data_IF_655934198182
#
_entry.id   IF_655934198182
#
_cell.length_a   1.000
_cell.length_b   1.000
_cell.length_c   1.000
_cell.angle_alpha   90.00
_cell.angle_beta   90.00
_cell.angle_gamma   90.00
#
_symmetry.space_group_name_H-M   'P 1'
#
loop_
_entity.id
_entity.type
_entity.pdbx_description
1 polymer ?
#
# COMPACT_ATOMS: atom_id res chain seq x y z
N UNK A 1 -16.73 -28.85 -4.15
CA UNK A 1 -15.80 -28.78 -2.62
C UNK A 1 -16.58 -28.82 -1.87
N UNK A 2 -16.15 -29.57 -0.55
CA UNK A 2 -17.64 -29.69 0.74
C UNK A 2 -17.00 -28.74 1.60
N UNK A 3 -17.64 -28.29 2.67
CA UNK A 3 -17.34 -26.96 3.61
C UNK A 3 -16.57 -27.80 4.37
N UNK A 4 -16.22 -29.24 4.50
CA UNK A 4 -15.54 -29.78 5.30
C UNK A 4 -13.71 -29.72 4.62
N UNK A 5 -13.87 -30.13 3.51
CA UNK A 5 -12.79 -29.93 2.61
C UNK A 5 -11.89 -28.80 2.60
N UNK A 6 -12.85 -27.65 2.98
CA UNK A 6 -12.22 -26.33 2.90
C UNK A 6 -11.88 -26.13 4.31
N UNK A 7 -12.56 -26.57 5.31
CA UNK A 7 -12.24 -26.63 6.92
C UNK A 7 -10.59 -27.11 6.82
N UNK A 8 -10.72 -28.19 6.54
CA UNK A 8 -9.31 -29.24 6.67
C UNK A 8 -8.07 -28.45 5.91
N UNK A 9 -8.29 -28.01 4.93
CA UNK A 9 -7.33 -27.14 4.28
C UNK A 9 -6.63 -26.14 4.19
N UNK A 10 -7.92 -24.92 5.29
CA UNK A 10 -7.61 -23.85 6.33
C UNK A 10 -7.09 -24.39 6.71
N UNK A 11 -7.10 -25.40 7.89
CA UNK A 11 -5.81 -25.89 9.10
C UNK A 11 -4.78 -26.20 8.52
N UNK A 12 -4.75 -26.80 7.23
CA UNK A 12 -3.30 -26.91 6.85
C UNK A 12 -2.90 -25.79 6.20
N UNK A 13 -3.43 -24.96 5.71
CA UNK A 13 -2.41 -23.60 5.42
C UNK A 13 -1.98 -22.79 7.02
N UNK A 14 -3.17 -23.08 8.00
CA UNK A 14 -2.53 -22.12 8.72
C UNK A 14 -1.31 -22.84 9.66
N UNK A 15 -1.02 -24.44 9.51
CA UNK A 15 -0.44 -25.16 10.18
C UNK A 15 1.39 -24.88 9.55
N UNK A 16 1.44 -24.57 8.00
CA UNK A 16 2.12 -24.31 7.51
C UNK A 16 2.63 -22.85 7.53
N UNK A 17 1.64 -22.18 7.74
CA UNK A 17 2.12 -20.76 8.10
C UNK A 17 2.75 -20.36 9.73
N UNK A 18 2.57 -21.28 10.36
CA UNK A 18 2.68 -21.08 11.78
C UNK A 18 4.12 -21.78 11.68
N UNK A 19 4.65 -22.95 11.31
CA UNK A 19 5.78 -23.37 11.15
C UNK A 19 6.63 -22.39 10.40
N UNK A 20 6.26 -22.22 9.51
CA UNK A 20 7.41 -21.05 8.67
C UNK A 20 7.69 -19.46 9.57
N UNK A 21 6.24 -19.21 10.25
CA UNK A 21 6.34 -18.23 11.55
C UNK A 21 7.31 -18.30 12.24
N UNK A 22 7.23 -19.70 12.74
CA UNK A 22 8.46 -20.64 14.01
C UNK A 22 8.93 -20.61 14.09
N UNK A 23 9.86 -20.47 12.39
CA UNK A 23 11.68 -20.96 11.89
C UNK A 23 11.82 -19.94 11.39
N UNK A 24 11.51 -19.03 11.46
CA UNK A 24 11.82 -17.15 11.32
C UNK A 24 12.83 -16.68 12.61
N UNK A 25 13.61 -15.84 12.45
CA UNK A 25 14.57 -15.40 13.59
C UNK A 25 13.70 -14.19 13.69
N UNK A 26 13.12 -13.96 15.13
CA UNK A 26 13.07 -12.63 15.55
C UNK A 26 13.19 -11.16 14.90
N UNK A 27 14.68 -11.51 14.84
CA UNK A 27 15.36 -10.07 13.82
C UNK A 27 14.90 -10.39 12.55
N UNK A 28 14.78 -11.25 11.46
CA UNK A 28 14.90 -11.48 10.36
C UNK A 28 13.21 -11.02 9.83
N UNK A 29 12.30 -11.27 11.24
CA UNK A 29 10.66 -11.15 11.23
C UNK A 29 10.91 -9.43 11.25
N UNK A 30 11.41 -8.96 12.15
CA UNK A 30 11.33 -7.69 12.65
C UNK A 30 12.06 -6.60 11.13
N UNK A 31 12.93 -7.41 10.79
CA UNK A 31 13.77 -6.69 9.38
C UNK A 31 12.70 -6.60 8.54
N UNK A 32 11.85 -7.44 8.18
CA UNK A 32 10.73 -7.49 7.19
C UNK A 32 9.93 -6.83 7.15
N UNK A 33 8.86 -7.14 8.70
CA UNK A 33 7.83 -6.62 8.83
C UNK A 33 8.15 -4.79 9.02
N UNK A 34 9.16 -3.93 9.76
CA UNK A 34 9.76 -2.80 9.49
C UNK A 34 9.50 -2.47 7.91
N UNK A 35 9.85 -3.43 7.30
CA UNK A 35 10.17 -2.81 5.89
C UNK A 35 8.70 -2.52 4.96
N UNK A 36 7.83 -3.39 5.69
CA UNK A 36 6.55 -3.51 5.43
C UNK A 36 5.30 -1.95 6.11
N UNK A 37 5.81 -2.07 7.25
CA UNK A 37 5.19 -0.73 7.86
C UNK A 37 5.96 0.55 7.67
N UNK A 38 6.90 0.55 7.28
CA UNK A 38 7.60 1.71 6.60
C UNK A 38 6.90 1.95 4.99
N UNK A 39 7.23 1.23 4.34
CA UNK A 39 6.39 0.92 2.85
C UNK A 39 5.20 1.60 3.29
N UNK A 40 4.19 1.12 4.25
CA UNK A 40 2.84 1.35 4.44
C UNK A 40 2.99 3.37 4.73
N UNK A 41 3.51 3.11 6.28
CA UNK A 41 3.72 4.28 5.97
C UNK A 41 4.07 5.42 5.18
N UNK A 42 5.44 5.59 4.43
CA UNK A 42 5.01 6.06 3.22
C UNK A 42 4.33 6.32 2.27
N UNK A 43 3.61 5.08 1.74
CA UNK A 43 2.65 5.08 0.78
C UNK A 43 1.38 6.12 1.36
N UNK A 44 0.92 5.75 2.59
CA UNK A 44 -0.26 6.46 3.46
C UNK A 44 -0.15 8.01 3.22
N UNK A 45 1.32 8.48 3.48
CA UNK A 45 1.54 10.02 3.65
C UNK A 45 1.94 10.46 2.13
N UNK A 46 2.39 9.52 1.19
CA UNK A 46 2.09 9.92 -0.45
C UNK A 46 0.82 10.10 -0.93
N UNK A 47 -0.59 9.29 -0.47
CA UNK A 47 -1.27 9.70 -0.85
C UNK A 47 -2.32 10.97 -0.51
N UNK A 48 -1.57 11.08 1.02
CA UNK A 48 -2.36 12.36 1.76
C UNK A 48 -1.95 13.46 0.61
N UNK A 49 -0.66 13.68 0.76
CA UNK A 49 0.40 14.57 0.03
C UNK A 49 -0.77 14.55 -1.22
N UNK A 50 -0.69 13.26 -2.39
CA UNK A 50 -1.40 14.14 -3.45
C UNK A 50 -3.04 14.45 -3.33
N UNK A 51 -3.59 13.82 -2.46
CA UNK A 51 -4.60 14.15 -2.15
C UNK A 51 -4.88 15.68 -2.09
N UNK A 52 -3.96 16.12 -0.92
CA UNK A 52 -3.89 17.36 -1.14
C UNK A 52 -3.73 18.87 -1.84
N UNK A 53 -2.49 18.19 -2.99
CA UNK A 53 -2.06 18.64 -4.30
C UNK A 53 -3.01 18.73 -5.45
N UNK A 54 -3.78 17.44 -5.68
CA UNK A 54 -5.10 17.11 -6.16
C UNK A 54 -6.38 17.85 -6.17
N UNK A 55 -6.63 18.25 -4.86
CA UNK A 55 -7.82 18.78 -4.43
C UNK A 55 -8.98 18.11 -4.72
N UNK A 56 -9.83 18.71 -5.51
CA UNK A 56 -11.28 18.43 -6.02
C UNK A 56 -10.63 16.94 -7.38
N UNK A 57 -9.86 17.09 -8.03
CA UNK A 57 -9.32 16.13 -8.87
C UNK A 57 -9.26 14.59 -8.57
N UNK A 58 -8.78 14.98 -7.28
CA UNK A 58 -8.56 13.65 -6.39
C UNK A 58 -9.26 12.23 -6.75
N UNK A 59 -9.32 11.51 -7.41
CA UNK A 59 -10.34 10.43 -7.77
C UNK A 59 -11.14 9.69 -6.30
N UNK A 60 -12.63 9.85 -6.72
CA UNK A 60 -13.46 9.35 -5.76
C UNK A 60 -14.06 7.91 -6.09
N UNK A 61 -13.86 6.95 -5.62
CA UNK A 61 -14.21 5.46 -6.41
C UNK A 61 -15.16 5.04 -5.69
N UNK A 62 -15.96 4.50 -6.30
CA UNK A 62 -17.01 3.97 -5.42
C UNK A 62 -16.48 2.49 -4.47
N UNK A 63 -17.52 2.21 -3.39
CA UNK A 63 -17.34 1.22 -2.35
C UNK A 63 -17.03 -0.14 -3.12
N UNK A 64 -17.15 -0.68 -4.24
CA UNK A 64 -16.83 -1.67 -4.40
C UNK A 64 -15.42 -1.69 -5.46
N UNK A 65 -15.23 -0.65 -5.89
CA UNK A 65 -13.79 -0.07 -6.50
C UNK A 65 -12.70 -0.77 -5.44
N UNK A 66 -11.51 -1.84 -5.87
CA UNK A 66 -10.56 -2.12 -4.63
C UNK A 66 -9.37 -1.30 -5.44
N UNK A 67 -9.55 -0.46 -5.80
CA UNK A 67 -7.90 0.18 -6.68
C UNK A 67 -7.47 1.21 -5.46
N UNK A 68 -6.37 1.66 -5.51
CA UNK A 68 -6.52 2.84 -5.08
C UNK A 68 -6.40 4.01 -5.72
N UNK A 69 -6.97 5.45 -5.17
CA UNK A 69 -7.89 6.22 -6.05
C UNK A 69 -6.49 6.72 -6.87
N UNK A 70 -4.86 7.03 -6.30
CA UNK A 70 -4.07 7.53 -7.31
C UNK A 70 -3.89 6.78 -8.43
N UNK A 71 -4.08 5.48 -8.04
CA UNK A 71 -3.64 4.63 -9.26
C UNK A 71 -4.50 5.10 -10.61
N UNK A 72 -5.86 5.19 -10.24
CA UNK A 72 -7.02 5.66 -11.60
C UNK A 72 -6.44 6.91 -12.15
N UNK A 73 -5.93 8.18 -10.88
CA UNK A 73 -5.72 9.39 -11.63
C UNK A 73 -4.57 9.19 -12.62
N UNK A 74 -3.36 8.37 -12.34
CA UNK A 74 -2.17 8.33 -12.75
C UNK A 74 -2.77 7.77 -14.08
N UNK A 75 -3.78 6.69 -13.94
CA UNK A 75 -4.14 6.26 -15.80
C UNK A 75 -4.57 7.20 -16.59
N UNK A 76 -5.52 7.82 -15.90
CA UNK A 76 -6.15 8.89 -17.01
C UNK A 76 -5.50 10.26 -17.24
N UNK A 77 -4.63 10.53 -16.50
CA UNK A 77 -3.66 11.91 -16.65
C UNK A 77 -2.25 11.56 -17.11
N UNK A 78 -2.27 10.24 -17.63
CA UNK A 78 -1.10 10.16 -18.54
C UNK A 78 -0.19 11.43 -19.01
N UNK A 79 -0.45 12.14 -19.27
CA UNK A 79 0.50 13.43 -20.00
C UNK A 79 0.69 14.66 -18.90
N UNK A 80 -0.12 14.20 -17.82
CA UNK A 80 0.26 15.43 -16.66
C UNK A 80 0.99 14.88 -15.40
N UNK A 81 1.45 13.45 -15.77
CA UNK A 81 2.03 12.73 -14.57
C UNK A 81 3.44 13.39 -14.40
N UNK A 82 4.10 13.67 -15.41
CA UNK A 82 5.68 14.23 -15.29
C UNK A 82 5.82 15.60 -14.33
N UNK A 83 4.75 16.86 -14.73
CA UNK A 83 4.14 17.38 -14.03
C UNK A 83 4.45 17.47 -12.59
N UNK A 84 3.27 16.54 -12.33
CA UNK A 84 2.31 15.97 -10.93
C UNK A 84 3.93 15.52 -10.34
N UNK A 85 4.32 14.65 -10.82
CA UNK A 85 5.28 14.23 -10.02
C UNK A 85 6.66 14.96 -9.56
N UNK A 86 7.05 15.84 -10.52
CA UNK A 86 8.28 16.94 -10.52
C UNK A 86 7.71 17.89 -9.44
N UNK A 87 6.37 18.86 -9.47
CA UNK A 87 5.44 19.02 -8.28
C UNK A 87 5.60 18.37 -6.80
N UNK A 88 4.90 17.21 -6.71
CA UNK A 88 5.11 15.90 -5.42
C UNK A 88 6.47 16.17 -4.87
N UNK A 89 7.80 15.79 -5.59
CA UNK A 89 9.18 16.15 -5.05
C UNK A 89 9.87 17.28 -4.54
N UNK A 90 9.07 18.19 -5.52
CA UNK A 90 9.33 19.67 -4.71
C UNK A 90 8.57 20.00 -3.25
N UNK A 91 7.70 19.77 -3.52
CA UNK A 91 6.60 19.68 -2.12
C UNK A 91 7.22 19.13 -0.96
N UNK A 92 7.54 17.95 -1.19
CA UNK A 92 8.20 16.98 0.02
C UNK A 92 9.36 16.94 0.74
N UNK A 93 10.49 18.21 -0.02
CA UNK A 93 11.97 18.48 0.13
C UNK A 93 11.65 19.77 1.01
N UNK A 94 10.39 20.95 1.63
CA UNK A 94 10.16 21.82 1.82
C UNK A 94 9.19 21.27 3.02
N UNK A 95 8.57 19.63 3.55
CA UNK A 95 7.97 19.59 4.61
C UNK A 95 9.65 19.07 5.37
N UNK A 96 10.50 18.27 4.95
CA UNK A 96 11.06 17.66 5.45
C UNK A 96 11.97 18.81 6.12
N UNK A 97 12.41 19.89 5.96
CA UNK A 97 12.44 21.24 6.73
C UNK A 97 12.27 22.39 7.83
N UNK A 98 11.18 21.49 7.67
CA UNK A 98 10.23 22.46 8.18
C UNK A 98 9.52 21.95 9.69
#
# INVERSE_FOLDING_TARGET
>A
MTKEQLSQLGKTLWAIADDLRGAMNADDFRDYMLSFLFLRYLSDNFEAAAKKELGPDYPKLDADDRRPPLVVWYSDNAGDVPAFEKQMRRTRVRQIEA
#
